data_IF_998088399366
#
_entry.id   IF_998088399366
#
_cell.length_a   1.000
_cell.length_b   1.000
_cell.length_c   1.000
_cell.angle_alpha   90.00
_cell.angle_beta   90.00
_cell.angle_gamma   90.00
#
_symmetry.space_group_name_H-M   'P 1'
#
loop_
_entity.id
_entity.type
_entity.pdbx_description
1 polymer ?
#
# COMPACT_ATOMS: atom_id res chain seq x y z
N UNK A 1 31.41 -47.86 -51.19
CA UNK A 1 30.08 -47.92 -51.23
C UNK A 1 29.60 -46.71 -49.69
N UNK A 2 29.06 -46.18 -50.24
CA UNK A 2 28.39 -45.04 -49.52
C UNK A 2 27.77 -44.79 -48.61
N UNK A 3 27.81 -44.24 -46.98
CA UNK A 3 26.52 -44.44 -46.87
C UNK A 3 26.40 -42.60 -45.38
N UNK A 4 25.52 -42.12 -45.85
CA UNK A 4 25.78 -40.60 -45.58
C UNK A 4 25.55 -40.30 -43.93
N UNK A 5 26.19 -39.26 -43.77
CA UNK A 5 25.77 -38.51 -42.37
C UNK A 5 24.06 -38.15 -42.09
N UNK A 6 23.56 -38.59 -41.19
CA UNK A 6 22.72 -38.06 -41.16
C UNK A 6 22.97 -36.55 -39.56
N UNK A 7 22.78 -35.30 -40.74
CA UNK A 7 23.08 -33.99 -39.48
C UNK A 7 21.89 -33.65 -39.09
N UNK A 8 21.58 -33.90 -37.68
CA UNK A 8 20.30 -33.67 -37.04
C UNK A 8 21.07 -31.97 -36.92
N UNK A 9 20.29 -30.82 -36.96
CA UNK A 9 20.33 -29.91 -37.08
C UNK A 9 20.01 -29.31 -35.49
N UNK A 10 20.59 -27.98 -35.21
CA UNK A 10 20.29 -27.80 -33.95
C UNK A 10 19.33 -27.65 -33.32
N UNK A 11 18.79 -28.19 -32.01
CA UNK A 11 17.55 -28.01 -31.19
C UNK A 11 16.93 -26.54 -31.58
N UNK A 12 15.52 -26.35 -32.07
CA UNK A 12 14.52 -25.30 -31.90
C UNK A 12 14.61 -24.68 -30.33
N UNK A 13 15.27 -23.84 -30.38
CA UNK A 13 14.92 -23.08 -28.65
C UNK A 13 13.97 -22.88 -28.34
N UNK A 14 13.21 -23.50 -27.37
CA UNK A 14 11.88 -23.26 -26.83
C UNK A 14 12.19 -20.95 -27.04
N UNK A 15 11.37 -20.81 -28.27
CA UNK A 15 11.18 -19.43 -27.73
C UNK A 15 10.53 -19.31 -26.21
N UNK A 16 11.04 -18.22 -25.36
CA UNK A 16 10.86 -17.87 -24.09
C UNK A 16 9.32 -16.90 -23.95
N UNK A 17 9.17 -17.74 -23.30
CA UNK A 17 7.19 -17.27 -22.86
C UNK A 17 7.66 -15.65 -22.70
N UNK A 18 6.43 -15.22 -23.58
CA UNK A 18 6.53 -13.50 -23.52
C UNK A 18 4.97 -13.30 -22.87
N UNK A 19 4.99 -12.73 -21.71
CA UNK A 19 3.70 -11.81 -21.12
C UNK A 19 3.32 -10.41 -22.26
N UNK A 20 2.20 -10.20 -22.11
CA UNK A 20 1.78 -9.15 -22.49
C UNK A 20 0.75 -8.64 -21.06
N UNK A 21 1.72 -7.11 -20.48
CA UNK A 21 1.88 -6.58 -19.60
C UNK A 21 0.65 -5.64 -19.50
N UNK A 22 -0.37 -5.04 -18.99
CA UNK A 22 -1.30 -4.12 -19.27
C UNK A 22 -1.20 -3.71 -17.98
N UNK A 23 -1.17 -1.79 -17.93
CA UNK A 23 -0.98 -0.79 -16.97
C UNK A 23 -2.17 0.57 -17.86
N UNK A 24 -3.27 0.03 -17.07
CA UNK A 24 -4.41 1.06 -17.01
C UNK A 24 -4.28 2.19 -16.36
N UNK A 25 -4.72 3.28 -16.70
CA UNK A 25 -5.18 4.56 -15.96
C UNK A 25 -5.80 4.24 -14.58
N UNK A 26 -5.57 4.93 -13.43
CA UNK A 26 -6.37 4.44 -12.11
C UNK A 26 -7.62 5.60 -12.53
N UNK A 27 -8.88 5.04 -11.88
CA UNK A 27 -10.37 5.85 -12.29
C UNK A 27 -10.55 6.33 -11.02
N UNK A 28 -10.12 5.79 -9.55
CA UNK A 28 -10.89 6.46 -8.13
C UNK A 28 -10.22 7.92 -8.11
N UNK A 29 -11.38 8.52 -7.39
CA UNK A 29 -11.26 9.72 -7.43
C UNK A 29 -10.10 10.43 -6.47
N UNK A 30 -8.91 11.19 -7.20
CA UNK A 30 -7.95 11.72 -6.67
C UNK A 30 -6.82 10.76 -6.89
N UNK A 31 -6.91 9.72 -7.22
CA UNK A 31 -5.70 8.56 -7.49
C UNK A 31 -5.02 9.37 -8.73
N UNK A 32 -3.75 9.61 -8.45
CA UNK A 32 -3.17 10.25 -9.73
C UNK A 32 -1.64 9.10 -9.88
N UNK A 33 -1.57 8.32 -8.45
CA UNK A 33 -0.08 7.26 -9.20
C UNK A 33 -0.61 6.36 -10.14
N UNK A 34 0.46 6.04 -10.92
CA UNK A 34 0.58 4.70 -11.64
C UNK A 34 1.40 3.37 -11.82
N UNK A 35 0.87 2.14 -11.57
CA UNK A 35 1.40 1.19 -11.09
C UNK A 35 3.26 0.68 -11.87
N UNK A 36 3.53 1.40 -12.63
CA UNK A 36 4.76 1.62 -13.59
C UNK A 36 5.49 2.44 -13.77
N UNK A 37 6.79 2.34 -13.93
CA UNK A 37 7.71 3.43 -14.08
C UNK A 37 8.08 3.40 -15.52
N UNK A 38 8.44 4.39 -16.19
CA UNK A 38 9.33 3.50 -17.47
C UNK A 38 10.51 3.05 -17.50
N UNK A 39 11.57 3.48 -16.47
CA UNK A 39 12.08 1.91 -15.95
C UNK A 39 11.65 0.71 -15.85
N UNK A 40 10.63 0.55 -15.17
CA UNK A 40 10.32 -0.87 -14.86
C UNK A 40 9.50 -1.36 -16.30
N UNK A 41 8.99 -0.50 -17.49
CA UNK A 41 8.19 -0.89 -18.94
C UNK A 41 9.90 -0.70 -19.05
N UNK A 42 10.78 -0.77 -19.45
CA UNK A 42 12.13 -0.67 -19.89
C UNK A 42 12.54 -2.58 -19.32
N UNK A 43 12.93 -2.66 -18.38
CA UNK A 43 13.17 -3.75 -18.20
C UNK A 43 12.21 -4.64 -18.45
N UNK A 44 10.63 -4.44 -18.52
CA UNK A 44 10.19 -5.86 -18.83
C UNK A 44 10.54 -5.89 -20.28
N UNK A 45 10.41 -4.47 -20.88
CA UNK A 45 10.32 -4.76 -22.74
C UNK A 45 12.04 -5.76 -22.80
N UNK A 46 12.87 -5.17 -22.25
CA UNK A 46 14.44 -5.95 -22.49
C UNK A 46 14.35 -7.51 -22.37
N UNK A 47 13.39 -7.94 -21.60
CA UNK A 47 13.25 -9.08 -21.35
C UNK A 47 12.05 -9.82 -22.09
N UNK A 48 12.05 -8.49 -22.88
CA UNK A 48 10.72 -9.36 -24.55
C UNK A 48 9.22 -9.46 -24.21
N UNK A 49 8.82 -9.05 -23.16
CA UNK A 49 7.19 -8.79 -22.46
C UNK A 49 7.03 -7.74 -23.47
N UNK A 50 5.55 -7.46 -23.82
CA UNK A 50 4.63 -6.52 -24.21
C UNK A 50 4.16 -5.46 -23.14
N UNK A 51 4.33 -4.22 -23.22
CA UNK A 51 3.82 -3.78 -22.28
C UNK A 51 3.06 -2.59 -23.17
N UNK A 52 1.84 -2.54 -22.50
CA UNK A 52 0.86 -1.49 -23.04
C UNK A 52 0.24 -0.90 -21.72
N UNK A 53 0.30 0.32 -21.77
CA UNK A 53 -0.07 1.47 -20.89
C UNK A 53 -0.96 2.54 -21.48
N UNK A 54 -2.17 2.41 -20.77
CA UNK A 54 -3.05 3.32 -21.19
C UNK A 54 -2.39 4.90 -21.04
N UNK A 55 -2.94 5.59 -22.16
CA UNK A 55 -2.67 6.91 -22.55
C UNK A 55 -2.66 7.86 -21.47
N UNK A 56 -2.31 8.54 -21.16
CA UNK A 56 -1.97 9.21 -19.56
C UNK A 56 -2.41 8.92 -18.78
N UNK A 57 -2.24 7.41 -18.41
CA UNK A 57 -1.85 6.75 -16.96
C UNK A 57 -0.70 7.52 -16.15
N UNK A 58 0.30 8.00 -16.63
CA UNK A 58 1.32 8.58 -15.36
C UNK A 58 1.41 10.05 -15.66
N UNK A 59 0.54 11.01 -16.05
CA UNK A 59 0.31 11.88 -16.05
C UNK A 59 0.42 12.70 -14.69
N UNK A 60 -0.71 12.14 -14.12
CA UNK A 60 -0.79 12.45 -12.63
C UNK A 60 0.58 12.23 -11.65
N UNK A 61 1.44 11.27 -12.18
CA UNK A 61 2.99 11.22 -11.60
C UNK A 61 4.35 12.47 -11.54
N UNK A 62 3.80 13.06 -13.23
CA UNK A 62 4.96 13.60 -14.08
C UNK A 62 5.67 13.03 -14.81
N UNK A 63 4.77 12.11 -15.29
CA UNK A 63 5.22 10.89 -16.64
C UNK A 63 4.40 11.27 -17.32
N UNK A 64 5.32 11.54 -18.59
CA UNK A 64 4.67 11.81 -20.03
C UNK A 64 4.50 10.20 -20.88
N UNK A 65 3.24 10.28 -21.90
CA UNK A 65 3.51 8.63 -22.60
C UNK A 65 4.72 9.04 -23.42
N UNK A 66 5.51 9.70 -23.55
CA UNK A 66 6.78 9.63 -24.58
C UNK A 66 7.78 8.77 -23.65
N UNK A 67 7.78 9.39 -22.23
CA UNK A 67 8.69 8.39 -21.48
C UNK A 67 8.29 6.99 -21.41
N UNK A 68 7.23 6.65 -21.42
CA UNK A 68 6.60 5.34 -21.40
C UNK A 68 7.08 4.60 -23.27
N UNK A 69 6.79 5.29 -23.82
CA UNK A 69 7.32 5.11 -25.52
C UNK A 69 8.93 4.68 -25.53
N UNK A 70 9.51 5.50 -24.99
CA UNK A 70 10.72 5.54 -25.39
C UNK A 70 11.34 4.31 -23.98
N UNK A 71 11.10 4.18 -23.37
CA UNK A 71 10.91 2.89 -22.81
C UNK A 71 10.55 1.54 -23.13
N UNK A 72 10.42 1.59 -24.24
CA UNK A 72 9.64 0.41 -25.03
C UNK A 72 8.54 -0.20 -24.95
N UNK A 73 7.28 1.13 -24.25
CA UNK A 73 6.04 0.64 -23.87
C UNK A 73 5.21 0.96 -25.01
N UNK A 74 4.16 0.43 -25.47
CA UNK A 74 3.37 0.86 -26.31
C UNK A 74 1.93 1.56 -25.83
N UNK A 75 1.88 2.42 -26.19
CA UNK A 75 0.80 3.49 -25.80
C UNK A 75 -0.76 2.82 -26.47
N UNK A 76 -1.53 2.53 -25.35
CA UNK A 76 -2.97 2.31 -25.86
C UNK A 76 -4.01 3.50 -25.39
N UNK A 77 -4.94 4.24 -26.01
CA UNK A 77 -6.48 4.62 -26.20
C UNK A 77 -7.19 3.88 -25.49
N UNK A 78 -7.59 3.24 -25.71
CA UNK A 78 -8.64 2.13 -25.01
C UNK A 78 -8.37 0.87 -24.03
N UNK A 79 -8.99 1.34 -22.85
CA UNK A 79 -8.87 0.40 -21.65
C UNK A 79 -8.76 -0.78 -22.06
N UNK A 80 -10.39 -1.05 -22.83
CA UNK A 80 -10.57 -2.29 -23.36
C UNK A 80 -9.85 -3.37 -23.73
N UNK A 81 -8.90 -2.71 -25.12
CA UNK A 81 -7.75 -2.93 -25.52
C UNK A 81 -6.80 -3.69 -24.45
N UNK A 82 -6.26 -2.84 -23.42
CA UNK A 82 -5.73 -3.39 -22.64
C UNK A 82 -6.07 -4.38 -21.56
N UNK A 83 -6.90 -4.44 -21.29
CA UNK A 83 -7.53 -5.93 -20.89
C UNK A 83 -8.14 -6.62 -21.64
N UNK A 84 -8.20 -6.10 -22.65
CA UNK A 84 -8.65 -7.42 -23.66
C UNK A 84 -7.09 -8.60 -24.14
N UNK A 85 -5.99 -7.27 -23.96
CA UNK A 85 -4.74 -8.32 -25.01
C UNK A 85 -4.12 -8.72 -23.74
N UNK A 86 -3.63 -7.83 -21.95
CA UNK A 86 -2.70 -8.18 -21.46
C UNK A 86 -2.89 -9.69 -20.38
N UNK A 87 -2.06 -10.25 -20.32
CA UNK A 87 -2.46 -11.28 -19.24
C UNK A 87 -1.58 -10.93 -17.97
N UNK A 88 -1.06 -10.04 -17.83
CA UNK A 88 -0.98 -9.49 -16.06
C UNK A 88 -1.40 -8.12 -16.15
N UNK A 89 -2.26 -7.71 -15.43
CA UNK A 89 -2.60 -6.33 -15.19
C UNK A 89 -1.86 -5.82 -14.03
N UNK A 90 -1.28 -4.62 -14.02
CA UNK A 90 -0.64 -4.05 -12.98
C UNK A 90 -1.49 -2.81 -12.63
N UNK A 91 -2.07 -2.54 -11.51
CA UNK A 91 -2.49 -1.26 -10.94
C UNK A 91 -2.08 -0.60 -9.65
N UNK A 92 -2.39 -0.28 -8.72
CA UNK A 92 -2.07 0.79 -7.98
C UNK A 92 -3.89 0.47 -7.07
N UNK A 93 -4.88 0.85 -7.67
CA UNK A 93 -6.60 0.45 -6.49
C UNK A 93 -6.82 -0.73 -7.06
N UNK A 94 -7.72 -1.50 -6.60
CA UNK A 94 -8.26 -1.98 -6.91
C UNK A 94 -9.63 -1.91 -7.86
N UNK A 95 -9.63 -2.64 -8.84
CA UNK A 95 -10.69 -2.35 -9.93
C UNK A 95 -12.20 -2.02 -9.28
N UNK A 96 -12.60 -0.81 -10.31
CA UNK A 96 -13.82 -0.20 -10.01
C UNK A 96 -15.21 -0.99 -10.64
N UNK A 97 -15.94 -0.45 -9.85
CA UNK A 97 -17.57 -1.40 -10.47
C UNK A 97 -17.53 -1.57 -12.45
N UNK A 98 -17.43 -0.77 -12.91
CA UNK A 98 -16.62 0.00 -14.31
C UNK A 98 -15.53 -0.52 -15.07
N UNK A 99 -15.20 -1.37 -14.17
CA UNK A 99 -13.82 -2.40 -14.69
C UNK A 99 -13.93 -3.75 -14.56
N UNK A 100 -14.86 -3.85 -13.46
CA UNK A 100 -15.40 -5.32 -14.17
C UNK A 100 -15.54 -6.28 -14.98
N UNK A 101 -15.99 -5.64 -15.76
CA UNK A 101 -16.70 -6.13 -17.02
C UNK A 101 -15.41 -6.78 -18.18
N UNK A 102 -14.49 -6.51 -18.00
CA UNK A 102 -13.21 -5.71 -18.70
C UNK A 102 -12.27 -6.99 -18.06
N UNK A 103 -12.18 -7.36 -17.10
CA UNK A 103 -11.76 -8.70 -16.37
C UNK A 103 -11.99 -9.81 -17.16
N UNK A 104 -10.84 -11.02 -17.01
CA UNK A 104 -11.35 -12.06 -17.98
C UNK A 104 -10.36 -13.40 -17.47
N UNK A 105 -11.01 -14.23 -17.59
CA UNK A 105 -10.37 -15.79 -17.45
C UNK A 105 -9.09 -15.82 -17.18
N UNK A 106 -8.30 -16.24 -16.01
CA UNK A 106 -6.68 -16.55 -16.10
C UNK A 106 -5.76 -14.81 -16.53
N UNK A 107 -6.49 -14.17 -16.28
CA UNK A 107 -6.11 -12.96 -16.39
C UNK A 107 -5.24 -13.22 -15.06
N UNK A 108 -4.23 -12.11 -14.78
CA UNK A 108 -3.50 -11.81 -13.43
C UNK A 108 -3.92 -10.79 -13.25
N UNK A 109 -3.96 -10.52 -11.90
CA UNK A 109 -4.37 -8.78 -11.33
C UNK A 109 -3.28 -9.03 -10.13
N UNK A 110 -2.76 -7.46 -10.22
CA UNK A 110 -1.17 -7.58 -9.08
C UNK A 110 -1.94 -6.13 -8.78
N UNK A 111 -2.40 -5.72 -7.82
CA UNK A 111 -3.02 -4.69 -7.40
C UNK A 111 -2.99 -4.72 -5.23
N UNK A 112 -2.99 -3.53 -5.01
CA UNK A 112 -4.05 -3.22 -3.57
C UNK A 112 -5.34 -3.71 -4.20
N UNK A 113 -6.26 -4.69 -3.24
CA UNK A 113 -7.37 -5.01 -3.31
C UNK A 113 -7.87 -5.12 -2.09
N UNK A 114 -7.94 -5.07 -1.28
CA UNK A 114 -8.26 -4.87 -0.26
C UNK A 114 -9.70 -5.95 0.42
N UNK A 115 -9.68 -6.95 -0.24
CA UNK A 115 -11.15 -7.68 -0.53
C UNK A 115 -11.58 -8.27 0.44
N UNK A 116 -11.08 -7.89 2.23
CA UNK A 116 -12.33 -7.89 3.50
C UNK A 116 -12.99 -6.81 3.78
N UNK A 117 -12.81 -5.76 2.96
CA UNK A 117 -13.80 -4.90 3.03
C UNK A 117 -14.35 -4.92 1.25
N UNK A 118 -14.36 -5.22 0.54
CA UNK A 118 -15.09 -5.20 -0.74
C UNK A 118 -15.72 -6.86 -1.71
N UNK A 119 -16.96 -7.06 -0.64
CA UNK A 119 -17.67 -8.27 -1.06
C UNK A 119 -17.77 -8.30 -2.67
N UNK A 120 -18.19 -7.48 -3.37
CA UNK A 120 -19.08 -7.39 -4.71
C UNK A 120 -17.60 -7.49 -5.53
N UNK A 121 -16.55 -6.90 -5.24
CA UNK A 121 -15.51 -6.89 -5.96
C UNK A 121 -14.90 -8.27 -6.19
N UNK A 122 -14.63 -8.93 -4.61
CA UNK A 122 -14.87 -10.70 -4.21
C UNK A 122 -15.22 -11.43 -5.36
N UNK A 123 -16.58 -11.14 -5.08
CA UNK A 123 -17.65 -12.09 -5.85
C UNK A 123 -17.11 -12.50 -7.56
N UNK A 124 -16.96 -10.79 -7.76
CA UNK A 124 -16.89 -10.48 -9.63
C UNK A 124 -15.16 -11.20 -9.63
N UNK A 125 -14.43 -11.11 -8.98
CA UNK A 125 -12.77 -11.51 -9.48
C UNK A 125 -13.62 -13.42 -9.22
N UNK A 126 -14.11 -14.05 -8.63
CA UNK A 126 -14.48 -15.57 -8.30
C UNK A 126 -14.93 -15.75 -9.32
N UNK A 127 -16.16 -15.09 -10.09
CA UNK A 127 -17.13 -15.31 -11.23
C UNK A 127 -16.40 -15.23 -12.31
N UNK A 128 -15.41 -14.31 -12.43
CA UNK A 128 -14.56 -14.51 -13.61
C UNK A 128 -12.99 -15.20 -13.87
N UNK A 129 -12.70 -15.98 -12.21
CA UNK A 129 -11.38 -17.07 -12.41
C UNK A 129 -10.46 -16.29 -12.38
N UNK A 130 -10.36 -14.64 -11.84
CA UNK A 130 -8.88 -13.87 -12.12
C UNK A 130 -7.84 -14.54 -11.21
N UNK A 131 -6.94 -14.55 -11.17
CA UNK A 131 -5.39 -14.60 -10.53
C UNK A 131 -5.57 -13.10 -9.71
N UNK A 132 -6.21 -12.83 -8.29
CA UNK A 132 -5.72 -12.07 -8.12
C UNK A 132 -4.75 -11.85 -6.95
N UNK A 133 -3.75 -10.87 -7.04
CA UNK A 133 -2.58 -11.00 -6.01
C UNK A 133 -2.74 -9.48 -5.41
N UNK A 134 -2.95 -9.69 -4.00
CA UNK A 134 -3.21 -8.45 -3.14
C UNK A 134 -1.86 -7.99 -2.82
N UNK A 135 -1.03 -6.47 -2.95
CA UNK A 135 -0.17 -6.07 -2.34
C UNK A 135 0.02 -6.19 -1.04
N UNK A 136 -1.17 -5.40 -0.28
CA UNK A 136 -0.94 -5.77 1.17
C UNK A 136 -0.74 -6.79 2.16
N UNK A 137 -1.09 -8.36 0.68
CA UNK A 137 -1.32 -9.63 1.90
C UNK A 137 0.40 -10.50 1.20
N UNK A 138 1.17 -9.60 0.72
CA UNK A 138 2.29 -10.65 0.17
C UNK A 138 3.05 -10.16 1.03
N UNK A 139 3.44 -11.01 1.77
CA UNK A 139 4.24 -11.27 3.15
C UNK A 139 5.56 -12.39 3.05
N UNK A 140 6.79 -11.80 3.94
CA UNK A 140 7.78 -12.90 3.89
C UNK A 140 7.49 -13.18 5.40
N UNK A 141 8.59 -14.49 5.24
CA UNK A 141 8.33 -14.88 6.52
C UNK A 141 8.69 -14.50 8.10
N UNK A 142 9.26 -13.40 8.00
CA UNK A 142 9.41 -12.81 9.26
C UNK A 142 8.36 -11.61 9.67
N UNK A 143 7.17 -12.18 8.69
CA UNK A 143 6.00 -11.34 9.23
C UNK A 143 5.64 -9.92 8.62
N UNK A 144 6.94 -9.70 7.72
CA UNK A 144 6.85 -8.15 6.78
C UNK A 144 6.08 -7.74 5.74
N UNK A 145 5.34 -7.14 5.48
CA UNK A 145 4.96 -6.83 4.33
C UNK A 145 5.38 -6.10 3.28
N UNK A 146 6.35 -6.34 2.30
CA UNK A 146 7.56 -5.56 1.50
C UNK A 146 6.81 -4.88 0.68
N UNK A 147 5.59 -5.28 -0.01
CA UNK A 147 4.58 -4.50 -0.79
C UNK A 147 3.48 -2.97 0.18
N UNK A 148 3.60 -3.38 1.08
CA UNK A 148 2.52 -2.19 1.39
C UNK A 148 3.93 -1.44 2.69
N UNK A 149 4.65 -1.18 2.87
CA UNK A 149 5.93 -0.70 3.36
C UNK A 149 6.12 0.76 3.24
N UNK A 150 6.69 0.74 1.88
CA UNK A 150 6.40 2.31 1.08
C UNK A 150 4.98 2.92 1.12
N UNK A 151 4.32 2.32 1.24
CA UNK A 151 2.75 3.10 1.23
C UNK A 151 2.42 3.76 2.94
N UNK A 152 2.80 2.94 3.71
CA UNK A 152 3.24 3.30 5.06
C UNK A 152 4.31 3.90 5.55
N UNK A 153 5.61 4.22 4.75
CA UNK A 153 6.52 5.69 4.71
C UNK A 153 5.84 6.57 4.32
N UNK A 154 5.36 6.47 3.06
CA UNK A 154 5.09 7.66 2.76
C UNK A 154 4.30 8.55 3.55
N UNK A 155 2.83 7.84 3.91
CA UNK A 155 1.63 7.94 4.82
C UNK A 155 2.63 8.73 5.92
N UNK A 156 3.36 8.11 6.77
CA UNK A 156 4.17 8.40 8.00
C UNK A 156 4.62 9.76 7.59
N UNK A 157 5.40 10.32 6.67
CA UNK A 157 5.95 11.06 6.29
C UNK A 157 4.85 12.26 6.28
N UNK A 158 4.05 12.12 5.24
CA UNK A 158 3.09 13.10 5.14
C UNK A 158 2.34 13.40 6.29
N UNK A 159 2.20 12.37 7.64
CA UNK A 159 1.31 12.87 8.41
C UNK A 159 2.15 14.27 9.28
N UNK A 160 2.69 14.60 9.44
CA UNK A 160 3.75 15.46 10.13
C UNK A 160 3.27 16.84 9.40
N UNK A 161 3.24 16.89 8.10
CA UNK A 161 3.36 17.69 7.38
C UNK A 161 1.83 18.49 7.33
N UNK A 162 0.88 16.85 7.19
CA UNK A 162 -0.47 17.84 6.90
C UNK A 162 -0.89 18.15 8.58
N UNK A 163 -0.22 17.98 9.76
CA UNK A 163 -0.26 18.34 11.11
C UNK A 163 0.44 19.63 11.39
N UNK A 164 1.23 19.73 10.90
CA UNK A 164 1.78 21.37 10.52
C UNK A 164 0.20 22.38 9.64
N UNK A 165 0.12 21.79 8.56
CA UNK A 165 -0.37 22.46 7.68
C UNK A 165 -1.92 22.95 8.55
N UNK A 166 -2.50 22.00 9.37
CA UNK A 166 -3.94 22.28 9.89
C UNK A 166 -3.56 22.90 11.89
N UNK A 167 -2.40 23.00 11.56
CA UNK A 167 -1.88 23.81 12.97
C UNK A 167 -1.96 25.71 12.49
N UNK A 168 -1.73 25.96 11.35
CA UNK A 168 -2.29 27.23 11.36
C UNK A 168 -3.48 27.59 11.55
N UNK A 169 -3.86 28.75 11.43
CA UNK A 169 -5.01 29.56 12.14
C UNK A 169 -5.97 29.81 10.88
N UNK A 170 -5.56 29.51 9.67
CA UNK A 170 -6.38 30.05 8.43
C UNK A 170 -6.91 28.56 8.11
N UNK A 171 -6.67 27.61 8.68
CA UNK A 171 -7.00 26.34 8.01
C UNK A 171 -7.55 25.31 9.17
N UNK A 172 -8.33 26.53 10.46
CA UNK A 172 -8.84 25.84 11.35
C UNK A 172 -8.50 25.44 12.71
N UNK A 173 -6.62 25.62 13.00
CA UNK A 173 -5.74 24.82 13.76
C UNK A 173 -5.87 26.37 14.82
N UNK A 174 -4.64 25.99 15.57
CA UNK A 174 -5.11 26.94 17.06
C UNK A 174 -3.66 28.15 16.74
N UNK A 175 -2.86 28.15 14.97
CA UNK A 175 -1.99 29.28 15.05
C UNK A 175 -0.59 28.98 15.61
N UNK A 176 -0.67 27.68 15.62
CA UNK A 176 1.34 27.02 16.01
C UNK A 176 2.22 26.53 14.94
N UNK A 177 3.27 27.28 14.92
CA UNK A 177 4.19 26.85 14.26
C UNK A 177 4.92 25.51 14.61
N UNK A 178 5.09 24.53 14.20
CA UNK A 178 5.32 22.93 14.62
C UNK A 178 6.37 23.13 15.64
N UNK A 179 7.55 23.22 14.68
CA UNK A 179 8.96 23.70 15.26
C UNK A 179 9.12 24.91 15.82
N UNK A 180 7.67 25.98 16.67
CA UNK A 180 8.41 26.79 17.23
C UNK A 180 9.24 27.80 16.72
N UNK A 181 9.58 29.25 17.37
CA UNK A 181 10.47 29.77 17.03
C UNK A 181 11.02 30.01 18.34
N UNK A 182 12.68 30.96 18.07
CA UNK A 182 13.56 31.56 18.79
C UNK A 182 12.34 32.39 20.29
N UNK A 183 12.52 31.51 21.52
CA UNK A 183 12.16 32.08 22.36
C UNK A 183 10.74 31.78 22.64
N UNK A 184 9.97 30.75 21.52
CA UNK A 184 8.81 29.77 21.65
C UNK A 184 8.68 28.63 21.50
N UNK A 185 8.41 28.09 22.82
CA UNK A 185 8.28 26.55 21.85
C UNK A 185 7.85 25.96 20.92
N UNK A 186 8.21 24.64 20.09
CA UNK A 186 7.59 23.95 19.97
C UNK A 186 6.36 23.03 19.86
N UNK A 187 5.70 22.70 19.05
CA UNK A 187 4.00 21.98 19.11
C UNK A 187 4.41 20.51 19.66
N UNK A 188 3.81 20.31 20.78
CA UNK A 188 3.38 18.97 21.01
C UNK A 188 2.61 18.16 20.11
N UNK A 189 3.94 16.78 19.12
CA UNK A 189 3.45 15.39 18.86
C UNK A 189 3.22 14.68 19.02
N UNK A 190 2.00 13.66 19.60
CA UNK A 190 1.80 12.71 20.48
C UNK A 190 1.91 11.54 19.08
N UNK A 191 2.36 10.79 19.06
CA UNK A 191 2.32 9.11 18.24
C UNK A 191 2.00 7.92 18.83
N UNK A 192 0.83 7.67 18.14
CA UNK A 192 -0.23 6.41 18.77
C UNK A 192 0.58 5.00 18.00
N UNK A 193 1.69 4.61 18.36
CA UNK A 193 2.42 3.32 17.04
C UNK A 193 3.24 3.76 17.12
N UNK A 194 4.59 2.73 17.24
CA UNK A 194 5.83 2.77 16.36
C UNK A 194 6.24 1.73 15.35
N UNK A 195 5.21 1.24 14.77
CA UNK A 195 5.32 0.64 13.37
C UNK A 195 6.08 1.38 11.68
N UNK A 196 5.70 1.60 10.70
CA UNK A 196 6.61 1.95 9.96
C UNK A 196 6.23 3.15 9.92
N UNK A 197 4.95 3.67 9.77
CA UNK A 197 3.89 4.99 9.99
C UNK A 197 4.64 6.08 11.08
N UNK A 198 4.40 5.33 12.21
CA UNK A 198 4.76 5.91 13.60
C UNK A 198 6.22 6.24 13.27
N UNK A 199 7.14 5.20 12.95
CA UNK A 199 8.65 5.73 12.61
C UNK A 199 8.96 6.54 11.96
N UNK A 200 8.43 6.80 10.62
CA UNK A 200 8.42 7.47 9.71
C UNK A 200 7.92 9.17 9.81
N UNK A 201 6.50 9.28 10.65
CA UNK A 201 5.98 10.36 11.85
C UNK A 201 7.08 11.17 12.36
N UNK A 202 8.16 10.15 13.92
CA UNK A 202 8.81 10.41 14.49
C UNK A 202 9.97 11.10 13.83
N UNK A 203 10.19 10.46 12.58
CA UNK A 203 11.74 10.98 12.03
C UNK A 203 11.34 12.25 11.47
N UNK A 204 10.24 12.37 10.87
CA UNK A 204 9.77 14.14 9.94
C UNK A 204 9.59 15.07 10.87
N UNK A 205 8.30 14.73 12.10
CA UNK A 205 8.32 15.67 13.26
C UNK A 205 9.36 15.93 13.85
N UNK A 206 10.30 15.19 14.20
CA UNK A 206 11.64 15.50 15.05
C UNK A 206 12.23 16.33 14.00
N UNK A 207 12.39 16.12 12.70
CA UNK A 207 13.10 16.43 11.63
C UNK A 207 12.61 18.46 11.70
N UNK A 208 11.37 18.59 12.15
CA UNK A 208 10.39 19.52 11.90
C UNK A 208 10.70 20.40 13.40
N UNK A 209 11.80 19.48 14.28
CA UNK A 209 12.03 20.65 15.82
C UNK A 209 10.94 20.40 15.95
N UNK A 210 9.83 19.58 15.90
CA UNK A 210 8.49 19.15 16.97
C UNK A 210 8.99 18.50 18.54
N UNK A 211 8.44 18.82 19.35
CA UNK A 211 8.13 17.95 20.55
C UNK A 211 7.49 16.65 20.69
N UNK A 212 8.08 15.74 19.96
CA UNK A 212 8.12 14.30 19.84
C UNK A 212 7.52 13.14 20.86
N UNK A 213 6.59 12.44 21.32
CA UNK A 213 6.40 11.54 22.16
C UNK A 213 5.69 10.17 21.25
N UNK A 214 6.68 8.87 21.14
CA UNK A 214 6.10 8.25 20.37
C UNK A 214 5.57 7.13 21.77
N UNK A 215 4.54 6.17 21.36
CA UNK A 215 4.08 5.50 22.36
C UNK A 215 3.86 3.99 21.79
N UNK A 216 4.19 2.56 22.05
CA UNK A 216 3.80 1.57 21.44
C UNK A 216 3.59 0.73 22.55
N UNK A 217 3.05 -0.54 22.53
CA UNK A 217 3.37 -1.53 23.30
C UNK A 217 4.10 -2.47 23.42
N UNK A 218 5.00 -2.25 22.49
CA UNK A 218 6.34 -2.93 22.28
C UNK A 218 7.66 -1.88 22.51
N UNK A 219 8.42 -2.36 23.74
CA UNK A 219 9.16 -1.48 24.41
C UNK A 219 10.27 -1.67 22.92
N UNK A 220 10.45 -3.05 22.05
CA UNK A 220 11.44 -3.31 21.30
C UNK A 220 11.27 -2.38 20.01
N UNK A 221 9.82 -2.11 19.76
CA UNK A 221 9.87 -0.62 18.82
C UNK A 221 10.24 0.74 19.26
N UNK A 222 10.26 0.82 20.36
CA UNK A 222 9.99 1.76 21.67
C UNK A 222 11.85 2.23 21.29
N UNK A 223 12.76 1.15 21.40
CA UNK A 223 14.00 1.28 21.97
C UNK A 223 14.22 1.46 20.07
N UNK A 224 13.79 1.22 19.28
CA UNK A 224 14.70 1.15 18.06
C UNK A 224 14.10 2.67 17.62
N UNK A 225 12.96 3.51 17.94
CA UNK A 225 12.97 4.80 17.63
C UNK A 225 13.75 5.64 18.37
N UNK A 226 14.27 5.17 19.47
CA UNK A 226 14.99 6.22 20.23
C UNK A 226 16.78 5.91 20.04
N UNK A 227 17.33 4.61 19.33
CA UNK A 227 17.98 4.59 18.72
C UNK A 227 18.56 5.85 17.54
N UNK A 228 17.35 4.61 16.93
CA UNK A 228 17.65 5.74 15.31
C UNK A 228 17.46 7.54 15.75
N UNK A 229 16.89 7.85 16.59
CA UNK A 229 16.94 9.36 16.57
C UNK A 229 17.34 9.94 17.43
N UNK A 230 18.10 9.35 18.12
CA UNK A 230 19.71 9.42 19.16
C UNK A 230 19.09 10.26 20.63
N UNK A 231 17.98 10.03 20.83
CA UNK A 231 17.43 10.64 22.34
C UNK A 231 16.82 11.41 22.18
N UNK A 232 16.36 12.09 20.87
CA UNK A 232 15.61 13.47 20.77
C UNK A 232 14.27 12.85 20.62
N UNK A 233 13.87 11.79 21.16
CA UNK A 233 12.46 11.37 21.03
C UNK A 233 12.00 11.16 23.02
N UNK A 234 10.81 11.41 23.34
CA UNK A 234 10.41 10.96 24.23
C UNK A 234 9.33 9.37 23.73
N UNK A 235 10.03 8.31 24.55
CA UNK A 235 9.28 7.41 24.39
C UNK A 235 8.38 7.35 25.57
N UNK A 236 7.32 6.65 25.38
CA UNK A 236 6.26 5.68 26.04
C UNK A 236 5.24 4.73 25.94
N UNK A 237 5.54 3.82 27.02
CA UNK A 237 4.02 2.64 26.69
C UNK A 237 3.02 2.94 26.76
N UNK A 238 2.19 2.70 25.64
CA UNK A 238 0.99 2.61 24.91
C UNK A 238 -0.11 2.20 26.41
N UNK A 239 -0.27 2.58 27.28
CA UNK A 239 -1.06 2.05 28.22
C UNK A 239 -2.62 3.04 28.25
N UNK A 240 -3.89 3.10 28.79
CA UNK A 240 -4.97 3.85 29.11
C UNK A 240 -4.29 5.73 29.65
N UNK A 241 -3.80 4.94 30.65
CA UNK A 241 -3.95 6.74 31.54
C UNK A 241 -2.67 7.51 30.70
N UNK A 242 -1.51 6.74 30.44
CA UNK A 242 -0.21 7.77 29.71
C UNK A 242 -1.31 8.07 28.09
N UNK A 243 -1.71 7.50 27.65
CA UNK A 243 -2.31 7.67 25.94
C UNK A 243 -3.22 9.00 26.53
N UNK A 244 -4.24 8.98 27.54
CA UNK A 244 -4.67 10.03 28.03
C UNK A 244 -4.51 10.72 28.13
N UNK A 245 -3.41 10.90 29.10
CA UNK A 245 -2.49 11.96 29.59
C UNK A 245 -1.92 12.73 29.11
N UNK A 246 -1.38 12.10 27.44
CA UNK A 246 -0.69 12.68 26.75
C UNK A 246 -1.42 13.52 25.12
N UNK A 247 -2.30 12.77 24.89
CA UNK A 247 -3.34 13.44 24.25
C UNK A 247 -3.72 14.43 24.22
N UNK A 248 -4.31 14.62 25.85
CA UNK A 248 -4.90 16.66 26.26
C UNK A 248 -3.97 17.14 25.79
N UNK A 249 -2.51 17.15 26.01
CA UNK A 249 -1.31 18.05 26.19
C UNK A 249 -0.95 18.20 24.63
N UNK A 250 -1.64 17.17 23.81
CA UNK A 250 -1.08 17.54 22.36
C UNK A 250 -1.26 18.23 21.83
N UNK A 251 -0.86 19.14 20.60
CA UNK A 251 -0.74 20.22 19.50
C UNK A 251 -1.67 19.22 18.36
N UNK A 252 -0.77 18.00 17.91
CA UNK A 252 -1.06 17.58 16.98
C UNK A 252 -1.20 15.58 17.58
N UNK A 253 -2.37 15.15 17.20
CA UNK A 253 -2.01 13.24 17.59
C UNK A 253 -2.27 12.75 16.36
N UNK A 254 -1.24 11.88 15.87
CA UNK A 254 -0.87 11.22 14.89
C UNK A 254 -1.20 9.67 15.38
N UNK A 255 -2.25 9.07 14.99
CA UNK A 255 -2.88 7.64 14.83
C UNK A 255 -2.00 6.62 14.12
N UNK A 256 -1.34 5.87 14.38
CA UNK A 256 -0.08 5.19 13.45
C UNK A 256 -0.34 3.63 13.42
N UNK A 257 -1.46 3.10 14.07
CA UNK A 257 -1.30 1.25 14.59
C UNK A 257 -2.28 0.66 13.39
N UNK A 258 -1.60 -0.46 13.12
CA UNK A 258 -2.34 -1.23 12.56
C UNK A 258 -1.99 -2.82 12.81
N UNK A 259 -3.39 -3.50 12.86
CA UNK A 259 -3.13 -4.78 13.19
C UNK A 259 -3.41 -5.33 11.69
N UNK A 260 -2.73 -6.40 11.57
CA UNK A 260 -2.55 -6.99 10.31
C UNK A 260 -3.85 -8.04 9.91
N UNK A 261 -5.23 -7.80 8.50
CA UNK A 261 -5.72 -8.63 8.53
C UNK A 261 -7.02 -8.29 9.44
N UNK A 262 -6.80 -7.47 10.98
CA UNK A 262 -8.48 -6.86 11.77
C UNK A 262 -8.59 -5.41 11.96
N UNK A 263 -9.56 -5.24 12.44
CA UNK A 263 -9.74 -3.38 12.87
C UNK A 263 -8.86 -3.22 13.45
N UNK A 264 -8.27 -1.93 13.54
CA UNK A 264 -7.72 -0.96 14.07
C UNK A 264 -8.67 -0.77 15.87
N UNK A 265 -7.80 -0.79 17.37
CA UNK A 265 -8.48 -0.69 18.04
C UNK A 265 -8.61 0.62 18.47
N UNK A 266 -9.73 0.98 19.41
CA UNK A 266 -9.71 2.49 19.73
C UNK A 266 -9.37 2.82 20.78
N UNK A 267 -7.94 3.49 20.73
CA UNK A 267 -7.02 4.09 21.69
C UNK A 267 -7.40 5.29 22.56
N UNK A 268 -8.05 5.66 21.94
CA UNK A 268 -8.49 7.27 21.96
C UNK A 268 -10.28 7.74 22.37
N UNK A 269 -10.89 7.79 23.25
CA UNK A 269 -12.00 7.57 23.33
C UNK A 269 -12.63 9.15 23.17
N UNK A 270 -13.87 9.73 22.88
CA UNK A 270 -14.20 11.00 22.59
C UNK A 270 -14.45 11.90 23.46
N UNK A 271 -14.64 11.33 25.08
CA UNK A 271 -14.25 12.10 25.86
C UNK A 271 -12.91 12.85 26.28
N UNK A 272 -11.71 11.74 25.57
CA UNK A 272 -10.37 12.70 25.65
C UNK A 272 -10.17 13.14 24.15
N UNK A 273 -10.94 13.31 23.21
CA UNK A 273 -10.79 14.41 22.44
C UNK A 273 -11.34 15.64 22.61
N UNK A 274 -12.70 15.76 23.40
CA UNK A 274 -13.22 16.89 23.92
C UNK A 274 -12.61 17.66 24.91
N UNK A 275 -11.68 17.17 25.90
CA UNK A 275 -10.53 17.87 26.71
C UNK A 275 -9.08 18.03 25.85
N UNK A 276 -8.74 18.05 24.54
CA UNK A 276 -7.82 18.25 23.92
C UNK A 276 -8.28 20.16 23.98
N UNK A 277 -6.69 20.69 23.55
CA UNK A 277 -7.14 22.16 23.39
C UNK A 277 -7.53 22.52 22.31
N UNK A 278 -8.15 23.53 21.74
CA UNK A 278 -9.34 24.20 20.91
C UNK A 278 -8.16 24.72 19.79
N UNK A 279 -8.40 23.68 18.36
CA UNK A 279 -7.48 24.29 17.26
C UNK A 279 -6.36 23.24 17.33
N UNK A 280 -5.75 21.81 18.57
CA UNK A 280 -5.68 21.12 18.22
C UNK A 280 -6.01 20.25 16.85
N UNK A 281 -4.52 19.39 15.80
CA UNK A 281 -5.34 18.10 15.28
C UNK A 281 -5.04 17.05 15.12
N UNK A 282 -5.71 15.92 14.84
CA UNK A 282 -5.91 14.39 14.60
C UNK A 282 -5.28 14.38 13.24
N UNK A 283 -4.90 13.31 13.15
CA UNK A 283 -4.22 12.82 11.87
C UNK A 283 -4.31 11.85 12.18
N UNK A 284 -5.50 10.62 11.73
CA UNK A 284 -5.49 9.07 11.99
C UNK A 284 -5.18 8.33 10.18
N UNK A 285 -4.15 8.41 10.72
CA UNK A 285 -3.51 6.99 9.23
C UNK A 285 -4.43 5.48 9.60
N UNK A 286 -4.90 5.20 10.55
CA UNK A 286 -5.34 4.10 10.72
C UNK A 286 -6.69 4.02 10.74
N UNK A 287 -7.21 5.04 9.38
CA UNK A 287 -8.62 4.89 9.33
C UNK A 287 -9.01 4.05 8.22
N UNK A 288 -8.03 3.65 7.41
CA UNK A 288 -8.32 2.74 6.24
C UNK A 288 -8.54 0.89 6.99
N UNK A 289 -8.06 0.92 8.10
CA UNK A 289 -8.74 -0.14 9.42
C UNK A 289 -9.74 0.29 10.25
N UNK A 290 -10.72 1.57 10.37
CA UNK A 290 -11.55 1.98 10.80
C UNK A 290 -10.91 2.95 12.14
N UNK A 291 -9.96 3.35 12.24
CA UNK A 291 -9.72 4.44 12.95
C UNK A 291 -9.19 4.26 14.53
N UNK A 292 -8.30 4.54 14.86
CA UNK A 292 -7.66 4.22 16.36
C UNK A 292 -8.20 5.26 17.65
N UNK A 293 -8.64 6.59 16.77
CA UNK A 293 -9.64 7.47 17.48
C UNK A 293 -11.20 7.78 17.39
N UNK A 294 -11.89 7.18 18.61
CA UNK A 294 -13.13 7.06 18.68
C UNK A 294 -14.39 8.52 17.62
N UNK A 295 -13.94 9.48 17.57
CA UNK A 295 -14.18 10.67 16.56
C UNK A 295 -13.82 10.32 15.58
N UNK A 296 -13.02 9.67 14.70
CA UNK A 296 -12.62 9.68 13.32
C UNK A 296 -13.39 8.69 12.63
N UNK A 297 -13.49 9.56 11.51
CA UNK A 297 -14.58 8.94 10.84
C UNK A 297 -13.61 9.53 8.75
N UNK A 298 -14.12 8.43 7.93
CA UNK A 298 -13.46 8.30 6.77
C UNK A 298 -13.85 9.55 5.94
N UNK A 299 -12.51 10.07 5.31
CA UNK A 299 -12.89 11.72 4.63
C UNK A 299 -12.25 11.65 3.53
N UNK A 300 -12.24 12.28 2.26
CA UNK A 300 -11.30 12.51 1.05
C UNK A 300 -10.43 13.38 0.71
N UNK A 301 -9.56 13.41 -0.19
CA UNK A 301 -8.80 14.36 -0.80
C UNK A 301 -9.33 15.39 -1.49
N UNK A 302 -10.26 15.44 -1.28
CA UNK A 302 -11.79 16.61 -1.73
C UNK A 302 -12.58 17.32 -0.68
N UNK A 303 -12.59 16.40 0.79
CA UNK A 303 -13.02 16.94 1.72
C UNK A 303 -12.48 16.88 2.95
N UNK A 304 -11.38 17.20 3.01
CA UNK A 304 -9.96 16.35 3.92
C UNK A 304 -9.85 16.21 5.50
N UNK A 305 -10.92 17.63 5.82
CA UNK A 305 -10.72 17.97 7.23
C UNK A 305 -12.68 17.76 7.73
N UNK A 306 -12.88 17.41 9.41
CA UNK A 306 -14.03 18.34 9.50
C UNK A 306 -13.26 18.64 10.95
N UNK A 307 -14.01 19.29 11.72
CA UNK A 307 -14.21 19.93 13.35
C UNK A 307 -15.31 19.23 14.29
N UNK A 308 -14.55 18.76 15.20
CA UNK A 308 -15.38 18.16 16.43
C UNK A 308 -14.34 18.28 17.69
N UNK A 309 -15.74 18.94 18.78
CA UNK A 309 -14.60 19.12 19.68
C UNK A 309 -13.83 20.31 20.05
N UNK A 310 -14.08 21.39 19.15
CA UNK A 310 -13.08 22.54 18.39
C UNK A 310 -11.54 22.27 18.32
N UNK A 311 -11.36 20.37 17.89
CA UNK A 311 -10.74 19.85 17.09
C UNK A 311 -10.68 19.72 15.58
N UNK A 312 -9.23 19.46 15.00
CA UNK A 312 -9.41 19.58 13.98
C UNK A 312 -8.70 17.88 13.49
N UNK A 313 -9.83 16.91 12.67
CA UNK A 313 -9.82 16.02 12.29
C UNK A 313 -9.29 15.28 10.57
N UNK A 314 -8.42 15.17 10.51
CA UNK A 314 -7.82 14.89 9.09
C UNK A 314 -7.84 13.27 9.15
N UNK A 315 -9.01 12.64 8.72
CA UNK A 315 -8.68 11.12 8.36
C UNK A 315 -9.13 10.56 6.81
N UNK A 316 -8.18 11.21 5.84
CA UNK A 316 -8.35 11.01 4.17
C UNK A 316 -7.83 9.78 4.16
N UNK A 317 -8.26 8.54 3.75
CA UNK A 317 -7.99 7.14 3.22
C UNK A 317 -6.99 7.63 2.11
N UNK A 318 -5.98 6.80 2.07
CA UNK A 318 -5.28 6.88 1.07
C UNK A 318 -4.20 7.98 0.84
N UNK A 319 -4.12 8.46 2.15
CA UNK A 319 -2.91 9.53 2.26
C UNK A 319 -2.17 9.39 1.09
N UNK A 320 -1.43 8.19 0.78
CA UNK A 320 0.20 8.13 -0.22
C UNK A 320 -0.77 8.89 -1.41
N UNK A 321 -2.05 8.39 -1.93
CA UNK A 321 -2.40 9.34 -2.92
C UNK A 321 -1.94 10.40 -3.50
N UNK A 322 -1.90 11.81 -2.33
CA UNK A 322 -1.60 13.28 -2.10
C UNK A 322 -0.57 13.41 -2.64
N UNK A 323 0.84 12.79 -2.88
CA UNK A 323 2.14 12.67 -3.53
C UNK A 323 1.85 11.49 -4.72
N UNK A 324 1.54 11.78 -5.66
CA UNK A 324 1.70 10.70 -6.20
C UNK A 324 2.92 10.00 -6.82
N UNK A 325 3.73 11.25 -7.75
CA UNK A 325 5.14 11.00 -7.97
C UNK A 325 5.96 10.24 -6.91
N UNK A 326 5.99 10.83 -5.86
CA UNK A 326 6.94 9.84 -4.75
C UNK A 326 6.65 8.60 -4.94
N UNK A 327 4.78 8.47 -4.06
CA UNK A 327 4.24 7.34 -3.91
C UNK A 327 4.45 6.13 -5.18
N UNK A 328 4.25 6.54 -6.65
CA UNK A 328 4.55 5.90 -8.04
C UNK A 328 5.63 4.75 -8.19
N UNK A 329 6.81 5.89 -7.53
CA UNK A 329 8.40 5.34 -7.50
C UNK A 329 8.78 4.38 -6.59
N UNK A 330 8.10 4.90 -5.33
CA UNK A 330 8.39 4.25 -4.30
C UNK A 330 7.87 2.69 -4.02
N UNK A 331 6.26 2.74 -4.73
CA UNK A 331 5.84 1.52 -4.74
C UNK A 331 6.47 0.87 -5.97
N UNK A 332 6.39 0.97 -7.30
CA UNK A 332 7.28 0.40 -8.32
C UNK A 332 8.44 0.03 -8.36
N UNK A 333 9.69 0.36 -7.64
CA UNK A 333 10.66 -0.03 -6.94
C UNK A 333 10.61 -1.49 -6.06
N UNK A 334 9.28 -1.64 -5.28
CA UNK A 334 9.58 -2.92 -4.72
C UNK A 334 8.80 -3.52 -5.50
N UNK A 335 7.26 -3.60 -6.02
CA UNK A 335 6.60 -4.22 -6.68
C UNK A 335 7.04 -4.87 -8.04
N UNK A 336 8.07 -4.06 -8.63
CA UNK A 336 8.82 -4.49 -9.85
C UNK A 336 9.24 -5.95 -9.93
N UNK A 337 10.26 -6.17 -9.29
CA UNK A 337 10.79 -7.34 -8.89
C UNK A 337 9.28 -8.62 -8.99
N UNK A 338 8.34 -8.88 -8.45
CA UNK A 338 7.27 -9.49 -8.19
C UNK A 338 7.09 -9.10 -9.87
N UNK A 339 6.77 -8.65 -10.54
CA UNK A 339 5.94 -8.41 -11.70
C UNK A 339 7.07 -8.70 -12.57
N UNK A 340 8.10 -8.79 -12.96
CA UNK A 340 9.13 -8.72 -13.40
C UNK A 340 9.26 -10.95 -13.44
N UNK A 341 9.18 -11.34 -12.07
CA UNK A 341 9.09 -12.74 -11.72
C UNK A 341 8.27 -13.60 -12.14
N UNK A 342 7.08 -12.58 -11.83
CA UNK A 342 5.66 -13.29 -12.62
C UNK A 342 5.34 -13.32 -14.21
N UNK A 343 5.76 -12.51 -14.85
CA UNK A 343 5.82 -12.20 -16.31
C UNK A 343 6.83 -13.12 -17.00
N UNK A 344 8.36 -13.52 -16.49
CA UNK A 344 9.01 -14.51 -16.98
C UNK A 344 8.64 -15.81 -16.67
N UNK A 345 8.25 -16.38 -15.73
CA UNK A 345 8.07 -18.11 -15.14
C UNK A 345 6.24 -17.95 -15.19
N UNK A 346 5.32 -16.83 -15.14
CA UNK A 346 3.91 -17.39 -14.80
C UNK A 346 3.84 -17.79 -13.57
N UNK A 347 2.62 -17.11 -13.12
CA UNK A 347 2.29 -17.12 -11.60
C UNK A 347 2.63 -18.32 -10.65
N UNK A 348 2.55 -19.45 -11.71
CA UNK A 348 2.86 -20.75 -10.74
C UNK A 348 4.06 -20.97 -10.09
N UNK A 349 4.77 -20.61 -11.16
CA UNK A 349 6.31 -21.04 -10.76
C UNK A 349 6.65 -19.49 -10.41
N UNK A 350 6.70 -18.60 -10.12
CA UNK A 350 6.62 -17.74 -9.58
C UNK A 350 6.40 -17.37 -8.56
N UNK A 351 5.44 -18.07 -7.78
CA UNK A 351 4.74 -18.28 -6.42
C UNK A 351 6.05 -19.62 -5.98
N UNK A 352 6.25 -20.52 -6.48
CA UNK A 352 6.78 -21.51 -6.14
C UNK A 352 8.63 -21.08 -6.17
N UNK A 353 9.45 -20.08 -6.84
CA UNK A 353 10.61 -19.16 -6.46
C UNK A 353 10.34 -18.21 -5.43
N UNK A 354 9.33 -17.58 -4.88
CA UNK A 354 9.05 -16.21 -4.25
C UNK A 354 7.81 -16.96 -3.60
N UNK A 355 8.00 -17.57 -1.89
CA UNK A 355 7.39 -18.03 -1.29
C UNK A 355 6.45 -16.76 -0.45
N UNK A 356 6.89 -15.30 -0.13
CA UNK A 356 5.57 -14.35 -0.53
C UNK A 356 4.82 -13.91 -1.07
N UNK A 357 5.28 -14.39 -2.22
CA UNK A 357 3.46 -14.30 -3.59
C UNK A 357 2.62 -15.20 -3.17
N UNK A 358 2.37 -16.42 -2.47
CA UNK A 358 1.92 -17.34 -1.94
C UNK A 358 0.51 -16.43 -0.97
N UNK A 359 1.10 -15.89 -0.15
CA UNK A 359 0.52 -15.12 0.79
C UNK A 359 -0.62 -14.33 0.09
N UNK A 360 0.19 -13.61 -1.02
CA UNK A 360 -0.65 -12.18 -1.87
C UNK A 360 -1.50 -12.79 -2.72
N UNK A 361 -1.83 -14.57 -3.36
CA UNK A 361 -2.94 -14.70 -3.73
C UNK A 361 -4.31 -14.79 -2.97
N UNK A 362 -5.22 -14.24 -3.34
CA UNK A 362 -6.19 -13.86 -2.59
C UNK A 362 -7.51 -14.89 -3.31
N UNK A 363 -7.62 -14.62 -4.71
CA UNK A 363 -8.27 -15.29 -5.68
C UNK A 363 -7.91 -16.16 -6.02
N UNK A 364 -8.01 -17.48 -6.96
CA UNK A 364 -7.39 -18.25 -7.96
C UNK A 364 -8.55 -19.31 -8.28
N UNK A 365 -8.71 -19.25 -9.65
CA UNK A 365 -9.39 -20.18 -10.26
C UNK A 365 -10.89 -19.96 -9.94
N UNK A 366 -11.25 -19.35 -9.27
CA UNK A 366 -12.96 -19.19 -8.56
C UNK A 366 -13.04 -19.74 -7.35
N UNK A 367 -11.42 -19.66 -6.38
CA UNK A 367 -11.68 -20.04 -5.23
C UNK A 367 -10.70 -19.22 -4.14
N UNK A 368 -11.52 -18.77 -3.23
CA UNK A 368 -10.86 -17.92 -2.17
C UNK A 368 -9.42 -18.41 -1.43
N UNK A 369 -8.35 -18.05 -1.65
CA UNK A 369 -7.27 -18.25 -0.82
C UNK A 369 -6.60 -17.58 0.14
N UNK A 370 -7.48 -16.53 0.74
CA UNK A 370 -6.98 -15.70 1.44
C UNK A 370 -8.19 -15.77 2.69
N UNK A 371 -7.16 -16.72 3.80
CA UNK A 371 -8.25 -17.05 5.04
C UNK A 371 -9.50 -16.04 5.34
N UNK A 372 -8.48 -14.67 5.64
CA UNK A 372 -9.09 -13.38 6.31
C UNK A 372 -10.10 -13.09 5.25
N UNK A 373 -10.10 -13.51 3.91
CA UNK A 373 -11.33 -12.80 3.03
C UNK A 373 -12.15 -13.69 3.20
N UNK A 374 -11.81 -15.00 3.21
CA UNK A 374 -13.00 -15.81 3.52
C UNK A 374 -13.88 -15.83 4.54
N UNK A 375 -12.98 -15.40 5.58
CA UNK A 375 -13.94 -14.98 7.04
C UNK A 375 -14.92 -13.57 7.09
N UNK A 376 -14.33 -12.76 6.29
CA UNK A 376 -14.88 -11.78 6.22
C UNK A 376 -16.31 -11.63 5.70
N UNK A 377 -16.24 -12.44 4.78
CA UNK A 377 -17.15 -12.72 3.83
C UNK A 377 -18.18 -14.45 3.84
N UNK A 378 -17.92 -14.68 5.15
CA UNK A 378 -18.44 -15.87 5.51
C UNK A 378 -18.39 -16.59 4.02
N UNK A 379 -17.16 -16.66 2.73
CA UNK A 379 -17.01 -17.76 1.63
C UNK A 379 -16.31 -18.97 2.25
N UNK A 380 -16.21 -19.73 0.98
CA UNK A 380 -15.21 -20.90 1.28
C UNK A 380 -13.97 -20.59 0.99
N UNK A 381 -13.04 -21.30 2.10
CA UNK A 381 -11.85 -21.02 2.25
C UNK A 381 -11.34 -21.84 1.47
N UNK A 382 -10.18 -22.08 -0.06
CA UNK A 382 -9.44 -23.02 -0.02
C UNK A 382 -7.98 -23.01 -0.07
N UNK A 383 -7.01 -23.93 1.02
CA UNK A 383 -6.12 -23.55 0.77
C UNK A 383 -4.91 -23.50 -0.26
N UNK A 384 -4.02 -22.52 -1.09
CA UNK A 384 -3.72 -22.18 -1.87
C UNK A 384 -3.23 -23.55 -2.67
N UNK A 385 -2.20 -24.36 -1.82
CA UNK A 385 -1.73 -25.37 -2.42
C UNK A 385 -2.99 -26.79 -2.80
N UNK A 386 -3.66 -26.84 -2.75
CA UNK A 386 -4.52 -27.13 -3.01
C UNK A 386 -5.18 -27.07 -4.67
N UNK A 387 -5.18 -25.45 -4.68
CA UNK A 387 -5.64 -24.89 -6.15
C UNK A 387 -4.55 -24.80 -7.33
N UNK A 388 -3.41 -24.30 -6.62
CA UNK A 388 -1.92 -24.68 -7.25
C UNK A 388 -1.27 -25.85 -6.92
N UNK A 389 -1.24 -26.98 -7.41
CA UNK A 389 -0.31 -28.19 -7.37
C UNK A 389 0.85 -27.84 -6.93
N UNK A 390 1.29 -27.36 -6.00
CA UNK A 390 2.83 -26.60 -5.94
C UNK A 390 3.65 -27.29 -4.63
N UNK A 391 4.75 -27.99 -4.45
CA UNK A 391 4.98 -28.63 -3.44
C UNK A 391 5.79 -27.72 -2.36
N UNK A 392 4.84 -27.91 -1.47
CA UNK A 392 5.25 -26.69 -0.59
C UNK A 392 6.29 -27.18 0.50
N UNK A 393 6.47 -28.31 0.10
CA UNK A 393 7.46 -29.06 1.30
C UNK A 393 9.08 -28.68 2.03
N UNK A 394 9.42 -27.65 1.18
CA UNK A 394 10.63 -27.00 2.01
C UNK A 394 10.03 -26.21 2.77
N UNK A 395 10.96 -26.26 3.66
CA UNK A 395 10.81 -25.28 5.54
C UNK A 395 10.80 -23.79 5.16
N UNK A 396 10.94 -23.68 3.93
CA UNK A 396 11.08 -22.03 3.77
C UNK A 396 9.62 -21.56 3.81
N UNK A 397 8.13 -22.65 3.81
CA UNK A 397 7.08 -22.21 3.71
C UNK A 397 6.50 -21.75 4.97
N UNK A 398 6.97 -22.40 5.96
CA UNK A 398 6.41 -22.92 7.37
C UNK A 398 6.87 -22.24 8.83
N UNK A 399 7.66 -21.12 8.45
CA UNK A 399 7.90 -20.33 10.06
C UNK A 399 6.72 -19.66 10.38
N UNK A 400 6.07 -20.44 11.45
CA UNK A 400 5.52 -19.77 11.97
C UNK A 400 5.18 -18.50 12.73
#
# INVERSE_FOLDING_TARGET
>A
MTRAADARGPGEGKEAFKMIVGVPREIVDKEYRVALTPQGAHELAVEGHRVLVERGAGEGSSISDADFASAGAEIVSAREDIYGEAELILKVKEPQESEYFLLREGQILFTFLHLAAHRELTEELLKRRVAAIAYETVQRPDGSLPLLAPMSEVAGRMAPQVGAHYLEKMNGGRGMLLGGATGVPPANVVILGAGIVGSHSAILATGMDAHVMAMDKSVVKLRYLEHILHGRITTLISNKMNVREMVRQADVVIGAVLVPGARCPVLVDEEVVSQMRPGSVVVDISIDQGGCIETSRPTTHSDPVYILHDVVHYCVGNIPGAVPRTSTYALANVTLPYALLIAELGLREAVRREPSLAKGVNVIEGKVTSRPVAEAHQMEYEPLEYVLPIDFSSEQWFAD
#
